data_IF_067135326178
#
_entry.id   IF_067135326178
#
_cell.length_a   1.000
_cell.length_b   1.000
_cell.length_c   1.000
_cell.angle_alpha   90.00
_cell.angle_beta   90.00
_cell.angle_gamma   90.00
#
_symmetry.space_group_name_H-M   'P 1'
#
loop_
_entity.id
_entity.type
_entity.pdbx_description
1 polymer ?
#
# COMPACT_ATOMS: atom_id res chain seq x y z
N UNK A 1 12.06 24.43 -4.12
CA UNK A 1 11.59 25.16 -3.25
C UNK A 1 9.99 25.04 -3.61
N UNK A 2 9.60 25.40 -4.84
CA UNK A 2 8.42 25.80 -5.11
C UNK A 2 6.94 24.27 -5.01
N UNK A 3 8.03 23.08 -5.70
CA UNK A 3 7.43 21.84 -5.24
C UNK A 3 7.07 21.51 -4.19
N UNK A 4 7.67 21.79 -2.87
CA UNK A 4 7.93 21.59 -1.33
C UNK A 4 6.51 22.24 -0.50
N UNK A 5 6.47 24.20 -1.00
CA UNK A 5 5.31 24.50 -0.88
C UNK A 5 3.99 24.09 -1.62
N UNK A 6 3.96 24.01 -2.60
CA UNK A 6 3.01 23.06 -3.15
C UNK A 6 2.52 22.02 -2.58
N UNK A 7 3.42 21.10 -2.53
CA UNK A 7 2.67 19.74 -1.40
C UNK A 7 2.71 20.11 -0.09
N UNK A 8 3.05 20.95 0.81
CA UNK A 8 2.56 21.22 1.86
C UNK A 8 1.19 21.59 1.86
N UNK A 9 1.00 22.81 0.59
CA UNK A 9 -0.44 23.39 0.26
C UNK A 9 -1.24 22.37 0.04
N UNK A 10 -1.31 21.46 -0.74
CA UNK A 10 -1.98 20.19 -1.29
C UNK A 10 -2.10 19.75 -0.32
N UNK A 11 -1.79 19.19 0.75
CA UNK A 11 -1.63 18.33 1.68
C UNK A 11 -2.31 19.03 3.21
N UNK A 12 -2.66 20.44 3.25
CA UNK A 12 -2.94 20.90 4.33
C UNK A 12 -4.86 20.08 4.52
N UNK A 13 -4.90 19.78 5.92
CA UNK A 13 -5.97 19.85 6.39
C UNK A 13 -7.02 20.60 7.03
N UNK A 14 -7.25 21.67 7.68
CA UNK A 14 -7.60 22.77 7.64
C UNK A 14 -8.01 23.73 6.40
N UNK A 15 -9.15 24.72 6.78
CA UNK A 15 -9.02 25.26 5.26
C UNK A 15 -8.77 26.41 5.91
N UNK A 16 -8.96 27.46 7.06
CA UNK A 16 -8.25 28.43 7.43
C UNK A 16 -6.81 28.52 7.53
N UNK A 17 -6.03 27.87 7.75
CA UNK A 17 -4.67 27.38 7.35
C UNK A 17 -3.87 27.12 6.62
N UNK A 18 -4.94 26.71 5.44
CA UNK A 18 -4.81 26.48 3.73
C UNK A 18 -4.50 27.89 3.38
N UNK A 19 -5.66 28.52 3.57
CA UNK A 19 -5.66 29.99 2.97
C UNK A 19 -4.85 30.42 3.46
N UNK A 20 -4.28 30.98 4.70
CA UNK A 20 -3.15 31.58 5.22
C UNK A 20 -1.90 31.33 4.53
N UNK A 21 -1.49 29.54 4.44
CA UNK A 21 -0.31 29.22 3.36
C UNK A 21 -0.62 29.66 2.15
N UNK A 22 -1.87 29.80 1.49
CA UNK A 22 -2.21 29.56 -0.14
C UNK A 22 -1.37 31.31 -0.22
N UNK A 23 -2.44 32.11 0.31
CA UNK A 23 -1.75 33.64 0.34
C UNK A 23 -0.02 33.84 0.14
N UNK A 24 0.56 33.57 1.58
CA UNK A 24 2.12 33.25 1.77
C UNK A 24 2.35 32.41 0.91
N UNK A 25 2.11 31.42 -0.06
CA UNK A 25 2.85 31.12 -1.34
C UNK A 25 2.96 31.83 -2.43
N UNK A 26 1.62 31.96 -2.70
CA UNK A 26 1.47 32.97 -3.63
C UNK A 26 2.54 34.16 -3.50
N UNK A 27 2.34 34.76 -2.65
CA UNK A 27 3.28 35.85 -2.68
C UNK A 27 4.39 35.97 -2.62
N UNK A 28 4.68 34.40 -1.89
CA UNK A 28 7.02 33.90 -2.26
C UNK A 28 7.36 33.89 -3.93
N UNK A 29 5.92 33.27 -4.37
CA UNK A 29 6.05 32.79 -5.71
C UNK A 29 6.02 34.24 -6.82
N UNK A 30 5.30 35.14 -6.70
CA UNK A 30 5.51 36.47 -6.88
C UNK A 30 6.79 36.88 -6.81
N UNK A 31 7.07 37.43 -6.02
CA UNK A 31 8.48 38.30 -5.20
C UNK A 31 9.63 37.67 -6.05
N UNK A 32 9.77 36.10 -6.27
CA UNK A 32 10.79 35.84 -7.12
C UNK A 32 10.71 36.24 -8.14
N UNK A 33 11.69 36.51 -8.64
CA UNK A 33 11.75 36.73 -10.76
C UNK A 33 11.64 35.39 -11.31
N UNK A 34 12.71 34.68 -10.69
CA UNK A 34 12.40 33.24 -11.33
C UNK A 34 10.86 32.25 -11.25
N UNK A 35 10.60 32.56 -10.36
CA UNK A 35 9.53 31.97 -10.01
C UNK A 35 7.85 32.90 -10.54
N UNK A 36 8.10 34.27 -10.43
CA UNK A 36 7.22 35.09 -11.09
C UNK A 36 5.89 34.75 -11.74
N UNK A 37 6.12 34.50 -13.24
CA UNK A 37 5.12 33.40 -14.26
C UNK A 37 4.26 32.42 -13.65
N UNK A 38 5.02 31.27 -13.08
CA UNK A 38 4.51 30.42 -12.49
C UNK A 38 3.62 31.09 -11.13
N UNK A 39 4.13 31.98 -10.46
CA UNK A 39 3.39 32.42 -9.40
C UNK A 39 2.28 33.46 -10.26
N UNK A 40 2.05 34.04 -10.92
CA UNK A 40 0.98 34.46 -11.90
C UNK A 40 -0.15 33.43 -11.99
N UNK A 41 0.46 32.87 -13.03
CA UNK A 41 -0.03 31.34 -13.61
C UNK A 41 -1.53 30.92 -12.50
N UNK A 42 -0.42 30.21 -11.21
CA UNK A 42 -0.99 29.58 -10.27
C UNK A 42 -1.98 30.07 -9.46
N UNK A 43 -2.05 31.40 -9.27
CA UNK A 43 -2.95 32.42 -8.73
C UNK A 43 -4.26 32.50 -9.66
N UNK A 44 -3.85 32.15 -10.91
CA UNK A 44 -4.81 32.87 -11.87
C UNK A 44 -5.87 31.31 -12.07
N UNK A 45 -5.42 30.21 -12.06
CA UNK A 45 -5.53 28.64 -12.34
C UNK A 45 -6.06 28.17 -11.14
N UNK A 46 -5.30 28.27 -10.36
CA UNK A 46 -5.47 27.44 -9.20
C UNK A 46 -5.60 27.82 -7.77
N UNK A 47 -5.68 29.66 -7.52
CA UNK A 47 -6.00 30.06 -6.73
C UNK A 47 -7.71 29.87 -6.18
N UNK A 48 -8.16 30.03 -7.11
CA UNK A 48 -9.59 30.77 -7.03
C UNK A 48 -10.11 28.89 -7.31
N UNK A 49 -9.38 28.22 -7.61
CA UNK A 49 -10.06 26.65 -7.76
C UNK A 49 -9.68 25.83 -6.65
N UNK A 50 -9.38 26.16 -5.46
CA UNK A 50 -9.18 25.77 -4.38
C UNK A 50 -9.94 23.76 -3.75
N UNK A 51 -10.86 24.69 -3.83
CA UNK A 51 -11.65 23.65 -3.14
C UNK A 51 -11.94 22.16 -4.30
N UNK A 52 -11.32 22.17 -5.79
CA UNK A 52 -11.39 21.35 -6.74
C UNK A 52 -10.16 20.24 -6.46
N UNK A 53 -9.31 21.16 -5.60
CA UNK A 53 -7.82 20.12 -5.96
C UNK A 53 -7.02 20.25 -4.11
N UNK A 54 -7.60 20.70 -3.53
CA UNK A 54 -6.89 20.94 -2.23
C UNK A 54 -7.61 20.30 -1.12
N UNK A 55 -6.53 19.27 -0.09
CA UNK A 55 -7.31 18.16 0.36
C UNK A 55 -7.88 18.54 1.83
N UNK A 56 -8.35 19.86 2.42
CA UNK A 56 -8.75 20.02 3.36
C UNK A 56 -10.21 20.46 2.60
N UNK A 57 -10.85 20.53 1.03
CA UNK A 57 -11.87 20.46 0.82
C UNK A 57 -12.77 18.87 0.54
N UNK A 58 -11.83 18.39 0.28
CA UNK A 58 -12.15 16.93 -0.47
C UNK A 58 -11.86 15.88 0.68
N UNK A 59 -12.92 16.48 1.89
CA UNK A 59 -13.11 15.19 3.24
C UNK A 59 -13.64 13.63 2.99
N UNK A 60 -14.41 14.05 1.91
CA UNK A 60 -15.12 12.65 1.71
C UNK A 60 -14.09 11.47 0.38
N UNK A 61 -13.32 11.96 -0.07
CA UNK A 61 -13.05 11.49 -1.18
C UNK A 61 -12.12 9.95 -0.79
N UNK A 62 -11.40 9.70 0.44
CA UNK A 62 -11.04 8.59 1.07
C UNK A 62 -9.90 7.64 -0.27
N UNK A 63 -9.73 8.92 -1.28
CA UNK A 63 -8.45 8.34 -2.06
C UNK A 63 -7.86 9.49 -2.28
N UNK A 64 -6.73 9.63 -2.39
CA UNK A 64 -6.07 10.33 -3.43
C UNK A 64 -6.37 10.29 -4.77
N UNK A 65 -7.10 10.45 -5.29
CA UNK A 65 -7.60 10.51 -6.38
C UNK A 65 -6.15 10.95 -7.94
N UNK A 66 -5.37 11.60 -7.28
CA UNK A 66 -4.63 12.01 -8.16
C UNK A 66 -3.29 11.12 -8.36
N UNK A 67 -2.93 10.52 -8.02
CA UNK A 67 -2.05 9.77 -7.55
C UNK A 67 -2.78 7.76 -8.35
N UNK A 68 -4.03 7.90 -8.40
CA UNK A 68 -4.75 6.71 -8.93
C UNK A 68 -4.44 7.16 -10.40
N UNK A 69 -4.95 8.50 -10.13
CA UNK A 69 -5.23 9.00 -12.00
C UNK A 69 -4.07 9.33 -12.88
N UNK A 70 -2.40 9.41 -12.05
CA UNK A 70 -1.01 9.22 -12.31
C UNK A 70 -0.70 8.32 -12.82
N UNK A 71 -1.09 6.80 -12.15
CA UNK A 71 -0.63 5.43 -12.06
C UNK A 71 -1.14 4.87 -13.10
N UNK A 72 -2.85 5.29 -13.40
CA UNK A 72 -3.27 5.00 -14.63
C UNK A 72 -2.85 5.26 -15.92
N UNK A 73 -2.77 7.01 -15.79
CA UNK A 73 -1.56 7.58 -17.08
C UNK A 73 -0.40 6.66 -17.32
N UNK A 74 0.09 6.62 -16.17
CA UNK A 74 1.59 6.08 -16.46
C UNK A 74 1.37 4.82 -17.24
N UNK A 75 0.51 3.70 -16.76
CA UNK A 75 0.36 2.58 -17.38
C UNK A 75 0.62 2.43 -18.67
N UNK A 76 -1.32 3.43 -18.65
CA UNK A 76 -1.58 3.81 -20.49
C UNK A 76 -0.37 4.21 -21.37
N UNK A 77 0.80 5.49 -20.56
CA UNK A 77 1.46 5.66 -21.70
C UNK A 77 2.67 4.44 -21.77
N UNK A 78 3.06 3.76 -20.50
CA UNK A 78 4.33 3.02 -21.06
C UNK A 78 3.93 1.56 -21.25
N UNK A 79 2.79 1.10 -21.03
CA UNK A 79 2.39 -0.64 -21.02
C UNK A 79 1.60 -0.60 -22.44
N UNK A 80 0.56 0.32 -22.53
CA UNK A 80 -0.29 0.11 -23.64
C UNK A 80 0.18 0.78 -24.74
N UNK A 81 1.22 2.03 -24.72
CA UNK A 81 1.42 3.14 -25.99
C UNK A 81 2.92 3.01 -26.15
N UNK A 82 4.02 2.37 -25.82
CA UNK A 82 5.06 1.85 -25.36
C UNK A 82 5.84 3.41 -25.54
N UNK A 83 5.18 4.35 -24.69
CA UNK A 83 6.24 5.50 -24.66
C UNK A 83 6.24 6.26 -25.90
N UNK A 84 5.33 5.87 -26.66
CA UNK A 84 5.12 6.71 -28.04
C UNK A 84 4.11 7.70 -28.20
N UNK A 85 4.27 8.93 -28.51
CA UNK A 85 3.22 10.27 -28.66
C UNK A 85 2.42 9.47 -30.07
N UNK A 86 1.08 9.37 -29.24
CA UNK A 86 -0.17 8.76 -30.18
C UNK A 86 -0.59 10.06 -30.56
N UNK A 87 -0.48 10.47 -32.18
CA UNK A 87 -0.79 11.38 -32.60
C UNK A 87 -2.62 11.09 -33.20
N UNK A 88 -3.36 9.92 -32.97
CA UNK A 88 -4.26 9.25 -33.57
C UNK A 88 -5.01 8.77 -32.66
N UNK A 89 -6.66 9.33 -32.02
CA UNK A 89 -7.05 9.27 -31.17
C UNK A 89 -7.87 7.68 -30.96
N UNK A 90 -7.97 7.12 -31.89
CA UNK A 90 -8.90 6.22 -32.23
C UNK A 90 -7.42 4.81 -31.19
N UNK A 91 -6.33 4.97 -31.61
CA UNK A 91 -5.31 4.07 -30.87
C UNK A 91 -5.28 4.45 -28.96
N UNK A 92 -5.66 6.25 -28.61
CA UNK A 92 -5.86 6.18 -27.39
C UNK A 92 -7.19 5.44 -26.61
N UNK A 93 -7.99 5.36 -27.61
CA UNK A 93 -9.60 4.68 -26.85
C UNK A 93 -9.25 3.16 -26.82
N UNK A 94 -8.57 2.82 -27.78
CA UNK A 94 -8.21 1.30 -27.40
C UNK A 94 -7.17 1.03 -26.40
N UNK A 95 -6.38 1.80 -26.19
CA UNK A 95 -5.63 1.89 -25.30
C UNK A 95 -6.03 1.63 -24.13
N UNK A 96 -7.05 3.25 -23.41
CA UNK A 96 -8.01 3.11 -22.35
C UNK A 96 -9.10 1.99 -22.26
N UNK A 97 -9.57 1.18 -23.22
CA UNK A 97 -10.61 0.22 -23.56
C UNK A 97 -9.75 -1.29 -23.13
N UNK A 98 -8.60 -0.97 -23.57
CA UNK A 98 -7.70 -2.47 -23.12
C UNK A 98 -7.13 -2.46 -21.64
N UNK A 99 -7.05 -1.04 -20.91
CA UNK A 99 -6.90 -0.80 -20.05
C UNK A 99 -7.83 -1.40 -18.60
N UNK A 100 -9.15 -0.74 -18.79
CA UNK A 100 -10.05 -0.81 -18.39
C UNK A 100 -10.43 -2.42 -18.23
N UNK A 101 -10.23 -3.50 -19.24
CA UNK A 101 -10.65 -4.76 -19.61
C UNK A 101 -9.75 -5.41 -18.61
N UNK A 102 -8.43 -5.12 -18.25
CA UNK A 102 -7.26 -5.96 -17.98
C UNK A 102 -7.44 -5.56 -16.29
N UNK A 103 -8.14 -4.40 -15.86
CA UNK A 103 -8.48 -3.87 -14.44
C UNK A 103 -9.84 -4.47 -14.27
N UNK A 104 -10.95 -5.20 -14.89
CA UNK A 104 -12.22 -5.86 -14.37
C UNK A 104 -11.74 -7.08 -14.02
N UNK A 105 -10.50 -7.67 -14.79
CA UNK A 105 -9.88 -8.84 -15.06
C UNK A 105 -9.28 -9.07 -13.72
N UNK A 106 -8.28 -8.19 -13.38
CA UNK A 106 -7.60 -7.85 -12.17
C UNK A 106 -8.67 -8.12 -10.96
N UNK A 107 -9.93 -7.39 -10.92
CA UNK A 107 -10.91 -7.62 -9.82
C UNK A 107 -11.35 -8.58 -9.43
N UNK A 108 -12.14 -9.41 -10.81
CA UNK A 108 -12.32 -10.73 -10.92
C UNK A 108 -11.09 -11.92 -10.10
N UNK A 109 -10.17 -11.52 -9.99
CA UNK A 109 -8.71 -12.75 -9.88
C UNK A 109 -8.70 -12.30 -8.58
N UNK A 110 -9.49 -10.70 -7.89
CA UNK A 110 -8.48 -10.59 -6.33
C UNK A 110 -9.95 -11.57 -5.86
N UNK A 111 -11.13 -11.34 -6.17
CA UNK A 111 -12.99 -11.71 -5.37
C UNK A 111 -12.80 -12.91 -5.53
N UNK A 112 -11.99 -14.04 -6.41
CA UNK A 112 -12.06 -15.27 -6.79
C UNK A 112 -10.87 -15.76 -5.63
N UNK A 113 -9.70 -14.91 -5.47
CA UNK A 113 -8.39 -15.65 -4.64
C UNK A 113 -8.50 -14.39 -3.09
N UNK A 114 -9.45 -13.70 -2.81
CA UNK A 114 -8.97 -12.81 -1.76
C UNK A 114 -7.59 -12.32 -1.72
N UNK A 115 -7.50 -11.24 -1.19
CA UNK A 115 -6.88 -10.24 -0.49
C UNK A 115 -4.98 -10.97 -0.34
N UNK A 116 -4.37 -11.32 -1.68
CA UNK A 116 -2.91 -11.79 -1.01
C UNK A 116 -2.21 -10.54 -0.71
N UNK A 117 -2.38 -10.80 1.01
CA UNK A 117 -1.32 -10.15 2.06
C UNK A 117 0.09 -10.56 1.87
N UNK A 118 0.81 -9.67 2.02
CA UNK A 118 2.65 -9.64 2.42
C UNK A 118 2.57 -11.33 3.78
N UNK A 119 1.57 -11.07 4.51
CA UNK A 119 1.34 -11.55 5.89
C UNK A 119 0.71 -13.18 5.32
N UNK A 120 -0.38 -13.22 4.39
CA UNK A 120 -0.53 -14.57 4.20
C UNK A 120 0.87 -15.15 3.17
N UNK A 121 1.42 -14.55 2.53
CA UNK A 121 2.89 -14.92 1.94
C UNK A 121 3.57 -15.31 2.66
N UNK A 122 3.85 -14.70 3.93
CA UNK A 122 5.26 -15.05 4.77
C UNK A 122 4.65 -16.65 5.59
N UNK A 123 3.74 -16.67 5.82
CA UNK A 123 2.88 -17.67 6.83
C UNK A 123 2.65 -18.90 5.78
N UNK A 124 2.30 -18.84 4.60
CA UNK A 124 2.31 -20.18 3.35
C UNK A 124 3.65 -20.17 3.68
N UNK A 125 4.84 -19.38 3.18
CA UNK A 125 6.12 -19.92 3.03
C UNK A 125 6.86 -20.59 4.70
N UNK A 126 6.36 -20.39 5.59
CA UNK A 126 6.94 -20.46 6.96
C UNK A 126 6.21 -22.06 7.22
N UNK A 127 4.92 -21.89 6.60
CA UNK A 127 4.81 -23.38 6.67
C UNK A 127 5.29 -24.47 5.96
N UNK A 128 5.64 -23.95 4.61
CA UNK A 128 5.89 -24.68 4.04
C UNK A 128 8.06 -25.03 4.09
N UNK A 129 7.96 -24.05 4.98
CA UNK A 129 9.95 -24.91 5.74
C UNK A 129 9.47 -25.05 6.99
N UNK A 130 8.61 -24.97 7.79
CA UNK A 130 8.01 -25.94 8.98
C UNK A 130 7.95 -27.48 8.45
N UNK A 131 7.11 -27.97 7.19
CA UNK A 131 6.45 -29.31 7.12
C UNK A 131 7.58 -29.91 6.68
N UNK A 132 8.87 -28.87 5.77
CA UNK A 132 9.90 -29.85 5.47
C UNK A 132 11.36 -30.21 6.64
N UNK A 133 10.74 -29.48 7.70
CA UNK A 133 12.11 -29.87 8.96
C UNK A 133 11.20 -31.09 10.13
N UNK A 134 12.11 -31.63 10.40
CA UNK A 134 11.72 -32.86 10.97
C UNK A 134 12.01 -32.52 12.87
N UNK A 135 10.84 -32.48 13.58
CA UNK A 135 10.54 -31.76 14.65
C UNK A 135 10.82 -33.05 15.57
N UNK A 136 11.82 -33.07 16.29
CA UNK A 136 11.61 -34.13 17.56
C UNK A 136 11.01 -33.85 19.06
N UNK A 137 10.15 -34.11 19.24
CA UNK A 137 8.98 -33.66 20.21
C UNK A 137 9.36 -34.60 22.04
N UNK A 138 9.73 -33.69 22.65
CA UNK A 138 10.04 -34.66 23.70
C UNK A 138 9.23 -34.82 25.08
N UNK A 139 8.15 -35.28 25.74
CA UNK A 139 7.27 -35.03 26.44
C UNK A 139 8.09 -34.91 27.63
N UNK A 140 8.00 -33.64 29.00
CA UNK A 140 8.30 -33.56 29.72
C UNK A 140 6.78 -33.73 30.92
N UNK A 141 7.49 -34.24 32.33
CA UNK A 141 6.52 -34.38 33.05
C UNK A 141 5.99 -32.77 33.52
N UNK A 142 4.44 -32.74 33.88
CA UNK A 142 3.62 -31.97 33.78
C UNK A 142 2.79 -31.14 32.25
N UNK A 143 2.75 -31.85 31.58
CA UNK A 143 2.07 -31.18 30.19
C UNK A 143 2.76 -30.16 29.48
N UNK A 144 4.21 -30.46 29.42
CA UNK A 144 4.99 -29.32 28.68
C UNK A 144 5.70 -30.08 27.80
N UNK A 145 5.70 -30.07 26.46
CA UNK A 145 6.45 -30.30 24.92
C UNK A 145 7.65 -29.60 25.15
N UNK A 146 8.91 -30.26 24.78
CA UNK A 146 10.07 -29.60 24.48
C UNK A 146 9.94 -30.08 22.83
N UNK A 147 10.10 -28.73 21.71
CA UNK A 147 10.34 -29.25 20.68
C UNK A 147 12.10 -29.05 20.14
N UNK A 148 12.90 -29.62 19.73
CA UNK A 148 13.76 -29.79 19.74
C UNK A 148 13.94 -29.90 17.63
N UNK A 149 14.52 -29.37 16.90
CA UNK A 149 14.51 -29.02 15.23
C UNK A 149 15.79 -29.71 15.21
N UNK A 150 15.72 -30.75 14.39
CA UNK A 150 17.29 -31.33 13.86
C UNK A 150 17.74 -30.48 13.02
N UNK A 151 18.97 -29.93 13.25
CA UNK A 151 19.76 -28.97 12.68
C UNK A 151 20.20 -29.20 11.03
N UNK A 152 19.63 -29.62 10.16
CA UNK A 152 19.67 -30.79 8.83
C UNK A 152 19.84 -29.60 7.37
N UNK A 153 19.69 -28.28 7.98
CA UNK A 153 19.54 -27.32 6.34
C UNK A 153 20.10 -25.68 7.40
N UNK A 154 21.39 -25.27 7.37
CA UNK A 154 22.22 -24.19 6.82
C UNK A 154 22.06 -22.85 7.92
N UNK A 155 21.17 -22.90 8.77
CA UNK A 155 20.99 -21.63 10.13
C UNK A 155 21.61 -22.57 11.34
N UNK A 156 21.94 -20.84 12.00
CA UNK A 156 22.51 -21.16 13.32
C UNK A 156 21.96 -21.91 14.39
N UNK A 157 22.13 -22.28 15.03
CA UNK A 157 22.38 -22.96 16.27
C UNK A 157 20.96 -23.42 16.62
N UNK A 158 21.13 -24.89 17.58
CA UNK A 158 20.08 -25.73 17.51
C UNK A 158 18.75 -24.46 18.82
N UNK A 159 17.59 -24.61 17.66
CA UNK A 159 16.62 -24.03 18.65
C UNK A 159 15.62 -24.76 19.17
N UNK A 160 15.54 -25.05 20.57
CA UNK A 160 14.46 -25.63 21.21
C UNK A 160 13.40 -24.95 21.05
N UNK A 161 12.30 -25.02 21.23
CA UNK A 161 11.11 -24.56 21.77
C UNK A 161 10.23 -25.13 23.05
N UNK A 162 9.87 -24.47 24.26
CA UNK A 162 8.93 -25.09 25.21
C UNK A 162 7.85 -25.06 24.86
N UNK A 163 6.30 -25.90 24.72
CA UNK A 163 5.18 -25.65 24.30
C UNK A 163 4.63 -26.04 25.41
N UNK A 164 3.16 -25.19 26.29
CA UNK A 164 2.98 -26.14 26.99
C UNK A 164 1.20 -25.48 26.44
N UNK A 165 0.10 -26.74 26.98
CA UNK A 165 -1.44 -26.65 26.95
C UNK A 165 -1.64 -25.20 27.55
N UNK A 166 -2.15 -24.62 26.79
CA UNK A 166 -2.94 -23.51 27.05
C UNK A 166 -4.05 -23.48 27.65
N UNK A 167 -4.60 -23.33 28.94
CA UNK A 167 -5.97 -24.30 29.69
C UNK A 167 -6.94 -23.00 29.94
N UNK A 168 -6.58 -21.63 28.89
CA UNK A 168 -7.38 -20.29 29.31
C UNK A 168 -7.97 -19.81 27.85
N UNK A 169 -9.77 -19.73 27.86
CA UNK A 169 -10.33 -19.15 26.84
C UNK A 169 -10.36 -18.04 26.22
N UNK A 170 -8.91 -17.67 26.76
CA UNK A 170 -8.83 -16.01 26.44
C UNK A 170 -7.36 -15.50 26.30
N UNK A 171 -7.06 -15.80 24.95
CA UNK A 171 -5.87 -15.13 23.96
C UNK A 171 -5.35 -13.39 23.71
N UNK A 172 -4.65 -13.09 25.00
CA UNK A 172 -4.44 -12.04 25.01
C UNK A 172 -2.51 -12.06 23.96
N UNK A 173 -2.80 -11.71 23.26
CA UNK A 173 -1.91 -10.90 22.20
C UNK A 173 -0.42 -11.04 22.70
N UNK A 174 0.40 -12.36 22.33
CA UNK A 174 1.71 -12.13 22.24
C UNK A 174 2.44 -14.31 21.74
N UNK A 175 2.78 -13.63 20.26
CA UNK A 175 3.24 -15.39 19.28
C UNK A 175 2.91 -16.62 19.86
N UNK A 176 1.79 -16.83 19.83
CA UNK A 176 0.98 -18.28 20.10
C UNK A 176 0.58 -18.81 18.43
N UNK A 177 1.32 -19.89 17.93
CA UNK A 177 1.08 -20.41 16.79
C UNK A 177 -0.21 -21.68 16.71
N UNK A 178 -1.37 -21.38 16.33
CA UNK A 178 -2.41 -21.41 16.27
C UNK A 178 -2.68 -23.05 15.32
N UNK A 179 -2.17 -24.27 15.39
CA UNK A 179 -2.76 -25.38 14.91
C UNK A 179 -3.92 -25.53 14.63
N UNK A 180 -4.76 -25.19 14.12
CA UNK A 180 -6.36 -25.91 13.93
C UNK A 180 -6.33 -27.16 12.93
N UNK A 181 -6.37 -27.52 13.88
CA UNK A 181 -6.55 -29.22 12.87
C UNK A 181 -7.90 -29.01 12.49
N UNK A 182 -8.08 -28.61 11.06
CA UNK A 182 -9.10 -29.17 10.41
C UNK A 182 -9.78 -30.22 10.84
N UNK A 183 -10.24 -30.74 11.85
CA UNK A 183 -11.06 -31.92 11.57
C UNK A 183 -12.15 -31.37 10.48
N UNK A 184 -12.30 -31.84 9.18
CA UNK A 184 -13.23 -31.93 8.58
C UNK A 184 -13.74 -33.45 8.73
N UNK A 185 -15.11 -33.68 8.47
CA UNK A 185 -15.09 -35.39 9.00
C UNK A 185 -15.04 -36.04 7.52
#
# INVERSE_FOLDING_TARGET
MVYNSLKILQSATDQDEFHILLSNTIDQLIDDMETKEFGVYFKNFYGANCPQWAYCYRKSSGINTNLRLESMHKIIKYIYLDAKKTKRLDKGIYAINRYVRDKIVDRIIKNVKGKYTFYTKEIYLRHKSAMKIQFQVDQCENGTWTVSTDTTHGLSAPKSYTVSKNISDVCMLSNYVFCMQNLYP
#
